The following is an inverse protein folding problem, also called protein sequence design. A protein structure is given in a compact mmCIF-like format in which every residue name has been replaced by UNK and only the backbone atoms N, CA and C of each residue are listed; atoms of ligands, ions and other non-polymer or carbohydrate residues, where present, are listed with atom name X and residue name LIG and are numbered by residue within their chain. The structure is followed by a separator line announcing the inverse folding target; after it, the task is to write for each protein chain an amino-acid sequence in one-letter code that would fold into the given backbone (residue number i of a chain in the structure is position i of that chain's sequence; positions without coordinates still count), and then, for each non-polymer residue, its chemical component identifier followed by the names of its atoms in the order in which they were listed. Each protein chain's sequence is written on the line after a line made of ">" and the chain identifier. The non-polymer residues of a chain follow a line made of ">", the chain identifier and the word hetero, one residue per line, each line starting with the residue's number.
data_IF_824101102371
#
_entry.id   IF_824101102371
#
_cell.length_a   1.000
_cell.length_b   1.000
_cell.length_c   1.000
_cell.angle_alpha   90.00
_cell.angle_beta   90.00
_cell.angle_gamma   90.00
#
_symmetry.space_group_name_H-M   'P 1'
#
loop_
_entity.id
_entity.type
_entity.pdbx_description
1 polymer ?
#
# COMPACT_ATOMS: atom_id res chain seq x y z
N UNK A 1 6.94 16.59 8.32
CA UNK A 1 6.74 14.91 8.30
C UNK A 1 5.34 14.58 9.01
N UNK A 2 4.78 13.85 8.37
CA UNK A 2 3.46 12.85 8.76
C UNK A 2 4.03 12.66 9.84
N UNK A 3 4.49 11.84 10.19
CA UNK A 3 4.90 11.21 11.88
C UNK A 3 5.00 12.39 13.06
N UNK A 4 6.09 13.59 12.99
CA UNK A 4 5.78 14.54 13.74
C UNK A 4 4.59 15.24 14.10
N UNK A 5 3.61 15.23 13.23
CA UNK A 5 1.85 15.54 12.96
C UNK A 5 1.08 14.99 14.08
N UNK A 6 1.51 13.61 13.45
CA UNK A 6 0.73 12.63 14.69
C UNK A 6 1.39 12.81 16.04
N UNK A 7 2.50 12.71 16.12
CA UNK A 7 2.86 12.90 17.70
C UNK A 7 3.13 13.86 17.89
N UNK A 8 2.52 15.15 17.54
CA UNK A 8 2.42 16.28 18.21
C UNK A 8 0.59 16.49 18.79
N UNK A 9 -0.24 15.68 17.81
CA UNK A 9 -1.74 15.37 17.77
C UNK A 9 -1.68 14.68 19.34
N UNK A 10 -0.73 13.75 19.40
CA UNK A 10 -0.59 12.98 20.74
C UNK A 10 -0.65 13.41 21.68
N UNK A 11 0.26 14.43 21.87
CA UNK A 11 0.75 15.52 22.81
C UNK A 11 -0.21 16.20 23.12
N UNK A 12 -0.59 17.44 22.47
CA UNK A 12 -1.68 18.05 22.31
C UNK A 12 -3.66 18.09 22.36
N UNK A 13 -4.00 17.01 21.70
CA UNK A 13 -5.00 16.92 21.65
C UNK A 13 -6.15 16.80 23.19
N UNK A 14 -5.20 15.59 24.23
CA UNK A 14 -5.92 15.54 25.14
C UNK A 14 -7.55 15.08 25.27
N UNK A 15 -8.58 15.61 25.68
CA UNK A 15 -9.62 15.28 25.42
C UNK A 15 -10.80 16.58 24.78
N UNK A 16 -9.52 17.00 23.61
CA UNK A 16 -10.52 17.54 22.97
C UNK A 16 -10.91 16.87 22.02
N UNK A 17 -11.82 17.01 20.91
CA UNK A 17 -12.55 17.11 19.92
C UNK A 17 -11.65 17.25 18.77
N UNK A 18 -11.56 16.20 17.74
CA UNK A 18 -10.69 16.76 16.92
C UNK A 18 -11.13 16.55 15.25
N UNK A 19 -11.71 17.63 14.32
CA UNK A 19 -12.45 17.16 13.06
C UNK A 19 -11.42 17.73 12.36
N UNK A 20 -11.25 17.35 11.42
CA UNK A 20 -10.63 17.41 9.81
C UNK A 20 -11.56 17.61 8.63
N UNK A 21 -11.37 18.38 7.71
CA UNK A 21 -11.75 19.16 7.05
C UNK A 21 -10.62 18.98 5.98
N UNK A 22 -10.71 18.42 4.63
CA UNK A 22 -10.03 18.13 3.54
C UNK A 22 -10.73 18.73 2.33
N UNK A 23 -9.99 20.08 1.84
CA UNK A 23 -10.69 20.61 0.78
C UNK A 23 -9.43 20.68 -0.71
N UNK A 24 -10.13 20.39 -2.13
CA UNK A 24 -9.67 20.48 -2.87
C UNK A 24 -8.98 18.82 -3.27
N UNK A 25 -8.34 19.06 -4.49
CA UNK A 25 -8.57 17.53 -5.17
C UNK A 25 -7.29 16.64 -4.56
N UNK A 26 -6.42 16.83 -3.60
CA UNK A 26 -5.70 15.81 -3.09
C UNK A 26 -4.95 16.20 -1.59
N UNK A 27 -6.15 16.20 -0.46
CA UNK A 27 -5.70 16.59 0.82
C UNK A 27 -5.23 14.86 1.44
N UNK A 28 -3.99 15.33 2.22
CA UNK A 28 -4.06 13.61 2.53
C UNK A 28 -5.02 13.34 3.25
N UNK A 29 -5.72 12.36 3.42
CA UNK A 29 -6.86 11.58 3.69
C UNK A 29 -7.13 10.71 4.39
N UNK A 30 -5.34 9.92 4.71
CA UNK A 30 -4.96 9.00 5.39
C UNK A 30 -4.66 9.84 6.94
N UNK A 31 -4.19 10.77 6.75
CA UNK A 31 -3.69 11.39 7.87
C UNK A 31 -4.86 12.45 8.63
N UNK A 32 -5.61 12.98 7.62
CA UNK A 32 -7.13 13.62 8.41
C UNK A 32 -7.68 13.02 8.50
N UNK A 33 -8.15 11.32 8.47
CA UNK A 33 -9.31 10.27 8.55
C UNK A 33 -8.50 9.93 10.33
N UNK A 34 -7.11 9.40 10.55
CA UNK A 34 -6.73 9.22 11.30
C UNK A 34 -6.49 10.38 12.42
N UNK A 35 -6.36 11.25 12.30
CA UNK A 35 -5.92 12.54 13.32
C UNK A 35 -7.47 12.65 13.86
N UNK A 36 -8.67 12.82 12.96
CA UNK A 36 -9.99 12.87 13.52
C UNK A 36 -10.52 11.56 14.42
N UNK A 37 -10.15 10.49 13.52
CA UNK A 37 -10.44 9.24 15.25
C UNK A 37 -9.80 9.36 16.14
N UNK A 38 -8.81 10.12 16.05
CA UNK A 38 -8.09 10.14 17.40
C UNK A 38 -8.61 10.87 18.79
N UNK A 39 -8.65 12.36 17.89
CA UNK A 39 -9.77 13.14 18.40
C UNK A 39 -10.55 12.79 18.51
N UNK A 40 -11.90 11.58 18.10
CA UNK A 40 -12.94 10.99 18.43
C UNK A 40 -14.31 11.75 17.59
N UNK A 41 -13.57 12.14 16.62
CA UNK A 41 -14.30 13.07 15.29
C UNK A 41 -14.45 11.92 14.18
N UNK A 42 -14.73 12.78 13.47
CA UNK A 42 -14.77 12.65 11.67
C UNK A 42 -14.12 13.40 10.79
N UNK A 43 -13.42 12.77 9.36
CA UNK A 43 -13.15 13.54 8.35
C UNK A 43 -13.84 14.07 7.55
N UNK A 44 -13.91 15.16 6.92
CA UNK A 44 -14.79 15.68 6.05
C UNK A 44 -14.32 16.37 4.62
N UNK A 45 -14.21 15.61 3.80
CA UNK A 45 -13.56 15.66 2.32
C UNK A 45 -14.71 16.72 1.49
N UNK A 46 -13.85 17.66 1.22
CA UNK A 46 -14.48 18.35 -0.05
C UNK A 46 -13.98 18.53 -1.12
N UNK A 47 -14.56 17.75 -2.01
CA UNK A 47 -13.50 17.87 -3.26
C UNK A 47 -13.13 18.84 -4.58
N UNK A 48 -14.33 19.67 -4.02
CA UNK A 48 -14.94 20.86 -5.40
C UNK A 48 -15.43 22.11 -4.41
N UNK A 49 -14.64 23.56 -4.99
CA UNK A 49 -15.73 24.75 -4.46
C UNK A 49 -16.88 24.67 -4.31
N UNK A 50 -17.67 24.44 -5.05
CA UNK A 50 -19.09 24.07 -5.51
C UNK A 50 -19.74 23.29 -4.22
N UNK A 51 -19.30 22.23 -3.56
CA UNK A 51 -19.49 21.56 -2.50
C UNK A 51 -19.14 21.87 -1.01
N UNK A 52 -18.27 23.26 -0.84
CA UNK A 52 -17.90 23.79 0.41
C UNK A 52 -19.01 24.25 0.96
N UNK A 53 -20.25 25.04 0.55
CA UNK A 53 -21.09 25.56 1.37
C UNK A 53 -22.19 24.07 2.09
N UNK A 54 -22.07 23.20 1.02
CA UNK A 54 -23.13 22.44 1.54
C UNK A 54 -22.51 21.50 2.79
N UNK A 55 -21.69 20.96 2.56
CA UNK A 55 -20.54 20.30 3.08
C UNK A 55 -20.25 20.96 4.75
N UNK A 56 -20.28 22.30 4.52
CA UNK A 56 -19.85 22.74 5.94
C UNK A 56 -20.85 23.51 6.65
N UNK A 57 -21.78 23.28 5.59
CA UNK A 57 -23.69 23.44 6.25
C UNK A 57 -23.81 22.20 7.15
N UNK A 58 -23.59 20.81 6.29
CA UNK A 58 -23.94 19.38 7.60
C UNK A 58 -22.71 19.36 8.30
N UNK A 59 -21.98 19.86 8.29
CA UNK A 59 -20.58 19.44 9.37
C UNK A 59 -21.07 20.55 10.65
N UNK A 60 -21.48 21.83 10.68
CA UNK A 60 -22.26 22.73 11.71
C UNK A 60 -23.27 22.33 11.99
N UNK A 61 -24.09 21.55 11.55
CA UNK A 61 -25.44 21.25 12.16
C UNK A 61 -25.38 19.98 13.04
N UNK A 62 -24.01 19.18 12.42
CA UNK A 62 -23.62 17.87 13.10
C UNK A 62 -22.76 18.11 14.32
N UNK A 63 -21.86 18.98 14.38
CA UNK A 63 -21.26 19.64 15.46
C UNK A 63 -21.93 20.35 16.65
N UNK A 64 -23.16 21.03 16.31
CA UNK A 64 -24.51 21.04 17.32
C UNK A 64 -25.18 20.38 17.62
N UNK A 65 -25.48 19.31 17.12
CA UNK A 65 -25.62 17.94 17.72
C UNK A 65 -25.21 16.82 18.30
N UNK A 66 -24.54 16.43 19.28
CA UNK A 66 -23.83 15.81 19.87
C UNK A 66 -25.23 14.46 20.88
N UNK A 67 -25.10 13.65 20.09
CA UNK A 67 -26.31 12.70 20.90
C UNK A 67 -25.61 11.96 22.03
N UNK A 68 -24.26 11.51 22.08
CA UNK A 68 -23.53 10.79 22.78
C UNK A 68 -21.99 10.77 22.90
N UNK A 69 -21.28 11.38 24.17
CA UNK A 69 -19.93 11.47 24.60
C UNK A 69 -19.75 10.51 25.44
N UNK A 70 -18.23 10.54 25.38
CA UNK A 70 -17.62 9.39 26.13
C UNK A 70 -18.01 8.60 26.13
N UNK A 71 -18.01 8.12 25.09
CA UNK A 71 -18.92 6.47 24.90
C UNK A 71 -17.65 5.39 25.50
N UNK A 72 -17.99 4.36 26.10
CA UNK A 72 -17.74 3.49 26.26
C UNK A 72 -18.32 2.34 26.42
N UNK A 73 -17.74 0.75 26.03
CA UNK A 73 -18.60 -0.35 25.80
C UNK A 73 -18.10 -1.92 26.55
N UNK A 74 -18.40 -1.95 27.64
CA UNK A 74 -17.96 -3.20 28.43
C UNK A 74 -18.74 -4.36 28.43
N UNK A 75 -18.20 -5.35 28.62
CA UNK A 75 -18.35 -6.90 28.45
C UNK A 75 -18.77 -6.93 29.32
N UNK A 76 -18.05 -8.98 28.72
CA UNK A 76 -17.42 -9.81 30.09
C UNK A 76 -16.46 -8.68 30.94
N UNK A 77 -15.93 -9.37 32.08
CA UNK A 77 -14.79 -9.28 32.92
C UNK A 77 -13.94 -10.20 33.11
N UNK A 78 -14.27 -11.49 32.53
CA UNK A 78 -13.52 -12.92 32.55
C UNK A 78 -13.10 -13.03 30.70
N UNK A 79 -12.06 -12.81 30.74
CA UNK A 79 -11.34 -13.29 29.49
C UNK A 79 -10.85 -11.52 28.58
N UNK A 80 -10.61 -12.22 27.49
CA UNK A 80 -10.00 -10.89 26.62
C UNK A 80 -11.46 -10.39 26.07
N UNK A 81 -11.36 -8.77 26.21
CA UNK A 81 -11.80 -7.78 25.61
C UNK A 81 -10.51 -6.96 24.75
N UNK A 82 -11.11 -7.17 23.49
CA UNK A 82 -10.60 -6.43 22.45
C UNK A 82 -11.25 -5.54 21.92
N UNK A 83 -11.91 -5.01 22.14
CA UNK A 83 -13.11 -3.39 21.58
C UNK A 83 -12.47 -2.54 20.39
N UNK A 84 -12.39 -2.57 19.22
CA UNK A 84 -12.34 -1.23 18.47
C UNK A 84 -13.43 -0.50 17.49
N UNK A 85 -13.50 0.61 16.89
CA UNK A 85 -12.02 1.61 17.65
C UNK A 85 -12.12 1.54 19.01
N UNK A 86 -10.56 2.23 19.61
CA UNK A 86 -10.26 2.93 20.57
C UNK A 86 -9.38 3.76 21.10
N UNK A 87 -9.51 4.96 20.95
CA UNK A 87 -11.27 5.39 21.53
C UNK A 87 -12.34 5.32 20.64
N UNK A 88 -13.59 4.73 21.51
CA UNK A 88 -14.99 4.97 20.78
C UNK A 88 -15.03 6.36 20.80
N UNK A 89 -15.73 6.63 18.74
CA UNK A 89 -16.18 8.15 18.59
C UNK A 89 -17.03 8.38 19.55
N UNK A 90 -17.69 9.70 19.16
CA UNK A 90 -18.76 10.06 20.15
C UNK A 90 -19.66 10.45 18.99
N UNK A 91 -20.95 10.05 19.09
CA UNK A 91 -22.24 9.88 18.56
C UNK A 91 -22.92 11.60 17.80
N UNK A 92 -23.08 11.72 16.97
CA UNK A 92 -23.49 13.12 16.33
C UNK A 92 -25.09 12.37 15.84
N UNK A 93 -25.85 13.16 15.86
CA UNK A 93 -26.85 13.14 15.37
C UNK A 93 -26.81 12.64 13.97
N UNK A 94 -27.82 11.50 13.45
CA UNK A 94 -27.64 11.07 12.32
C UNK A 94 -26.62 10.07 11.51
N UNK A 95 -26.20 9.71 12.54
CA UNK A 95 -24.57 8.72 12.22
C UNK A 95 -24.44 7.92 13.35
N UNK A 96 -24.22 6.60 12.73
CA UNK A 96 -24.29 5.49 13.63
C UNK A 96 -22.82 5.29 13.96
N UNK A 97 -22.86 4.72 15.21
CA UNK A 97 -21.62 3.74 15.73
C UNK A 97 -21.30 2.37 15.10
N UNK A 98 -20.67 2.32 14.81
CA UNK A 98 -20.19 1.52 14.54
C UNK A 98 -18.74 0.23 15.99
N UNK A 99 -18.51 -0.25 15.82
CA UNK A 99 -17.54 -0.95 17.05
C UNK A 99 -17.47 -2.79 16.92
N UNK A 100 -16.48 -3.10 16.82
CA UNK A 100 -16.23 -4.56 16.44
C UNK A 100 -15.07 -4.93 18.02
N UNK A 101 -15.11 -5.75 18.45
CA UNK A 101 -14.63 -7.09 19.42
C UNK A 101 -14.26 -8.17 19.48
N UNK A 102 -13.07 -8.41 19.97
CA UNK A 102 -12.97 -9.74 20.54
C UNK A 102 -13.21 -10.60 21.82
N UNK A 103 -13.43 -11.49 21.97
CA UNK A 103 -13.22 -11.94 23.10
C UNK A 103 -13.53 -13.16 23.73
N UNK A 104 -12.81 -14.12 23.94
CA UNK A 104 -12.69 -15.30 24.65
C UNK A 104 -13.45 -15.98 24.90
N UNK A 105 -14.57 -15.01 26.01
CA UNK A 105 -15.89 -15.59 27.17
C UNK A 105 -17.07 -14.28 26.43
N UNK A 106 -18.02 -14.74 25.84
CA UNK A 106 -19.34 -13.93 25.08
C UNK A 106 -19.63 -13.93 26.12
N UNK A 107 -20.04 -12.73 27.04
CA UNK A 107 -20.71 -12.06 27.73
C UNK A 107 -22.37 -11.85 28.09
N UNK A 108 -23.08 -12.31 29.22
CA UNK A 108 -24.46 -12.43 28.93
C UNK A 108 -25.42 -11.14 28.73
N UNK A 109 -24.49 -9.72 28.51
CA UNK A 109 -25.04 -8.51 28.78
C UNK A 109 -23.80 -7.40 28.15
N UNK A 110 -24.41 -6.82 27.16
CA UNK A 110 -23.44 -5.41 27.20
C UNK A 110 -23.64 -4.06 28.05
N UNK A 111 -23.00 -2.93 28.30
CA UNK A 111 -23.08 -2.39 28.78
C UNK A 111 -22.49 -1.07 28.11
N UNK A 112 -23.42 0.21 27.90
CA UNK A 112 -22.80 1.19 27.07
C UNK A 112 -22.61 2.17 28.39
N UNK A 113 -21.54 2.57 28.44
CA UNK A 113 -21.82 4.14 29.12
C UNK A 113 -21.29 5.36 28.79
N UNK A 114 -21.92 6.41 29.07
CA UNK A 114 -21.14 7.56 28.61
C UNK A 114 -22.16 8.96 29.05
N UNK A 115 -22.28 10.28 27.92
CA UNK A 115 -22.78 11.25 28.53
C UNK A 115 -23.54 12.01 27.12
N UNK A 116 -24.76 11.86 27.61
CA UNK A 116 -25.91 12.34 26.65
C UNK A 116 -26.27 14.12 27.47
N UNK A 117 -25.37 14.91 26.45
CA UNK A 117 -25.22 16.15 26.81
C UNK A 117 -24.27 16.33 28.09
N UNK A 118 -25.12 16.83 29.15
CA UNK A 118 -24.32 16.90 30.11
C UNK A 118 -24.75 16.00 31.41
N UNK A 119 -25.20 14.99 31.08
CA UNK A 119 -26.13 13.88 32.14
C UNK A 119 -25.04 12.56 31.47
N UNK A 120 -24.47 12.19 32.46
CA UNK A 120 -24.37 10.69 32.69
C UNK A 120 -25.41 9.67 32.21
N UNK A 121 -24.76 9.01 31.00
CA UNK A 121 -26.26 8.05 30.68
C UNK A 121 -25.61 6.62 30.68
N UNK A 122 -26.24 5.53 30.91
CA UNK A 122 -25.82 4.13 30.90
C UNK A 122 -26.71 3.14 30.53
N UNK A 123 -26.83 2.16 29.68
CA UNK A 123 -27.43 1.15 29.11
C UNK A 123 -27.25 -0.10 29.14
N UNK A 124 -27.64 -0.84 29.74
CA UNK A 124 -27.75 -2.44 29.46
C UNK A 124 -28.16 -3.54 28.30
N UNK A 125 -27.87 -3.87 27.60
CA UNK A 125 -28.20 -4.86 26.53
C UNK A 125 -28.06 -6.45 26.71
N UNK A 126 -29.06 -6.57 26.23
CA UNK A 126 -28.52 -8.32 26.75
C UNK A 126 -28.13 -8.76 25.42
N UNK A 127 -26.86 -9.25 25.51
CA UNK A 127 -26.18 -10.25 24.29
C UNK A 127 -26.88 -11.85 24.15
N UNK A 128 -26.76 -11.52 22.86
CA UNK A 128 -27.52 -13.06 21.99
C UNK A 128 -26.41 -13.15 20.55
N UNK A 129 -25.77 -14.14 20.94
CA UNK A 129 -24.60 -14.86 19.84
C UNK A 129 -25.54 -14.86 18.61
N UNK A 130 -25.16 -13.86 17.95
CA UNK A 130 -25.78 -14.30 16.07
C UNK A 130 -25.39 -15.70 15.84
N UNK A 131 -25.84 -15.27 14.29
CA UNK A 131 -25.52 -15.84 13.29
C UNK A 131 -23.79 -15.87 12.69
N UNK A 132 -23.00 -16.94 12.67
CA UNK A 132 -21.80 -16.19 12.15
C UNK A 132 -21.51 -16.12 10.66
N UNK A 133 -20.76 -14.49 11.04
CA UNK A 133 -20.57 -13.85 9.40
C UNK A 133 -19.04 -13.70 9.31
N UNK A 134 -18.74 -14.54 8.16
CA UNK A 134 -17.15 -14.21 8.82
C UNK A 134 -16.67 -13.41 8.03
N UNK A 135 -17.23 -11.91 7.71
CA UNK A 135 -16.68 -10.92 7.67
C UNK A 135 -16.66 -10.18 8.92
N UNK A 136 -17.21 -10.21 10.06
CA UNK A 136 -16.73 -9.76 11.13
C UNK A 136 -15.59 -9.79 11.87
N UNK A 137 -15.02 -11.00 11.62
CA UNK A 137 -13.93 -11.24 12.50
C UNK A 137 -12.70 -10.53 11.24
N UNK A 138 -12.85 -10.57 10.27
CA UNK A 138 -12.13 -9.68 9.17
C UNK A 138 -12.16 -7.94 9.63
N UNK A 139 -13.34 -7.95 9.32
CA UNK A 139 -13.57 -6.26 9.75
C UNK A 139 -12.99 -6.05 11.13
N UNK A 140 -12.91 -6.71 11.68
CA UNK A 140 -12.05 -6.34 13.49
C UNK A 140 -10.41 -6.45 13.10
N UNK A 141 -10.27 -8.05 12.49
CA UNK A 141 -8.37 -7.73 12.08
C UNK A 141 -8.32 -6.49 11.32
N UNK A 142 -8.88 -6.29 10.51
CA UNK A 142 -7.85 -4.77 9.84
C UNK A 142 -7.63 -3.77 10.70
N UNK A 143 -9.10 -3.36 11.35
CA UNK A 143 -9.03 -2.45 12.50
C UNK A 143 -7.91 -2.58 13.41
N UNK A 144 -7.94 -3.83 14.06
CA UNK A 144 -6.60 -4.30 14.89
C UNK A 144 -5.09 -4.33 14.14
N UNK A 145 -4.77 -4.42 13.11
CA UNK A 145 -3.53 -4.21 12.27
C UNK A 145 -3.56 -2.70 12.23
N UNK A 146 -4.73 -1.85 11.69
CA UNK A 146 -4.31 -0.63 11.72
C UNK A 146 -3.80 0.12 12.99
N UNK A 147 -4.79 -0.19 14.07
CA UNK A 147 -4.21 0.27 15.23
C UNK A 147 -2.97 0.26 15.78
N UNK A 148 -2.55 -1.10 15.30
CA UNK A 148 -0.91 -1.87 16.06
C UNK A 148 0.04 -1.12 14.72
N UNK A 149 -0.31 -0.54 13.71
CA UNK A 149 0.32 0.50 12.24
C UNK A 149 0.42 2.04 13.24
N UNK A 150 -0.36 2.24 13.34
CA UNK A 150 -0.80 3.65 13.94
C UNK A 150 0.09 3.62 15.56
N UNK A 151 0.98 3.00 16.28
CA UNK A 151 1.51 2.37 17.39
C UNK A 151 2.88 2.35 17.33
N UNK A 152 3.00 1.92 15.64
CA UNK A 152 4.37 1.93 14.91
C UNK A 152 5.21 3.49 14.95
N UNK A 153 4.62 4.31 15.53
CA UNK A 153 4.98 5.41 14.89
C UNK A 153 6.53 6.03 15.19
N UNK A 154 7.90 6.33 14.76
CA UNK A 154 8.74 6.14 14.72
C UNK A 154 9.52 7.15 15.76
N UNK A 155 8.87 8.21 15.77
CA UNK A 155 9.12 9.88 16.95
C UNK A 155 9.24 9.51 17.90
N UNK A 156 8.58 8.47 18.75
CA UNK A 156 8.64 8.10 20.03
C UNK A 156 9.20 6.74 20.50
N UNK A 157 9.60 6.13 19.67
CA UNK A 157 9.39 4.30 19.54
C UNK A 157 11.25 4.23 19.24
N UNK A 158 11.86 5.41 18.38
CA UNK A 158 13.30 5.11 18.03
C UNK A 158 14.67 4.49 18.72
N UNK A 159 14.46 4.73 20.05
CA UNK A 159 15.18 4.33 20.80
C UNK A 159 14.75 2.53 21.82
N UNK A 160 13.69 2.07 20.97
CA UNK A 160 13.00 0.55 21.49
C UNK A 160 12.80 -0.50 20.48
N UNK A 161 14.20 -1.25 20.02
CA UNK A 161 14.23 -1.73 18.80
C UNK A 161 13.28 -3.60 19.16
N UNK A 162 12.94 -3.96 20.61
CA UNK A 162 12.65 -4.97 20.65
C UNK A 162 10.86 -4.45 20.73
N UNK A 163 10.70 -3.42 21.01
CA UNK A 163 9.11 -3.27 21.14
C UNK A 163 8.07 -2.82 19.80
N UNK A 164 9.48 -2.40 18.68
CA UNK A 164 9.18 -2.46 16.99
C UNK A 164 9.20 -3.77 16.80
N UNK A 165 9.70 -4.67 17.24
CA UNK A 165 9.63 -6.13 16.41
C UNK A 165 8.60 -6.92 17.50
N UNK A 166 7.80 -6.34 18.51
CA UNK A 166 6.62 -7.25 19.26
C UNK A 166 5.86 -6.92 18.49
N UNK A 167 5.15 -5.32 18.31
CA UNK A 167 4.13 -4.31 16.85
C UNK A 167 4.44 -5.40 15.69
N UNK A 168 5.37 -5.32 15.41
CA UNK A 168 5.71 -6.35 13.89
C UNK A 168 5.06 -7.74 14.03
N UNK A 169 5.66 -8.56 15.11
CA UNK A 169 5.37 -9.66 15.32
C UNK A 169 3.53 -9.85 15.40
N UNK A 170 3.03 -8.57 16.04
CA UNK A 170 1.52 -9.22 16.45
C UNK A 170 0.86 -8.29 15.20
N UNK A 171 1.36 -7.44 14.10
CA UNK A 171 0.77 -7.59 13.00
C UNK A 171 0.57 -8.54 12.06
N UNK A 172 1.48 -9.68 12.12
CA UNK A 172 1.77 -10.35 11.16
C UNK A 172 1.04 -11.70 12.22
N UNK A 173 0.89 -11.62 13.21
CA UNK A 173 -0.10 -12.57 13.45
C UNK A 173 -1.62 -12.91 13.59
N UNK A 174 -1.72 -11.14 13.53
CA UNK A 174 -2.92 -11.05 12.82
C UNK A 174 -3.75 -11.39 11.64
N UNK A 175 -2.45 -10.82 10.70
CA UNK A 175 -2.78 -10.83 9.32
C UNK A 175 -2.84 -12.39 9.23
N UNK A 176 -1.30 -13.25 9.12
CA UNK A 176 -1.95 -14.37 9.20
C UNK A 176 -3.25 -15.03 9.75
N UNK A 177 -3.37 -15.23 10.81
CA UNK A 177 -4.82 -15.97 11.17
C UNK A 177 -5.84 -15.15 10.33
N UNK A 178 -6.06 -14.22 10.37
CA UNK A 178 -7.25 -13.86 9.36
C UNK A 178 -6.79 -13.75 7.80
N UNK A 179 -5.95 -14.28 6.93
CA UNK A 179 -6.00 -14.27 5.68
C UNK A 179 -5.39 -13.09 4.67
N UNK A 180 -4.76 -11.95 5.81
CA UNK A 180 -4.79 -10.83 5.34
C UNK A 180 -3.51 -9.98 5.15
N UNK A 181 -3.62 -9.60 3.77
CA UNK A 181 -2.36 -8.38 3.21
C UNK A 181 -2.22 -7.39 3.90
N UNK A 182 -1.16 -6.80 4.63
CA UNK A 182 -0.31 -6.43 5.25
C UNK A 182 0.80 -5.54 5.13
N UNK A 183 1.61 -4.25 5.59
CA UNK A 183 3.10 -4.11 5.37
C UNK A 183 3.76 -5.74 5.46
N UNK A 184 3.77 -5.85 6.19
CA UNK A 184 4.52 -7.51 6.67
C UNK A 184 4.26 -8.23 6.27
N UNK A 185 3.05 -8.85 5.12
CA UNK A 185 2.51 -9.83 4.93
C UNK A 185 2.10 -9.89 3.11
N UNK A 186 2.26 -10.72 1.86
CA UNK A 186 1.99 -10.81 1.24
C UNK A 186 1.44 -12.40 0.49
N UNK A 187 0.74 -12.35 -0.55
CA UNK A 187 0.19 -13.21 -1.19
C UNK A 187 1.33 -13.56 -2.09
N UNK A 188 1.61 -15.17 -2.28
CA UNK A 188 2.97 -15.63 -2.92
C UNK A 188 2.20 -16.61 -4.02
N UNK A 189 1.58 -16.73 -4.91
CA UNK A 189 1.71 -17.92 -5.64
C UNK A 189 2.65 -18.52 -6.02
N UNK A 190 2.59 -19.94 -5.50
CA UNK A 190 3.56 -20.98 -5.86
C UNK A 190 2.87 -21.63 -7.01
N UNK A 191 3.38 -21.90 -8.19
CA UNK A 191 2.98 -23.03 -9.10
C UNK A 191 3.71 -24.12 -8.78
N UNK A 192 3.03 -25.32 -8.36
CA UNK A 192 3.32 -26.46 -7.96
C UNK A 192 3.99 -27.36 -9.06
N UNK A 193 3.52 -27.14 -10.42
CA UNK A 193 3.27 -28.26 -11.65
C UNK A 193 4.61 -27.28 -12.68
N UNK A 194 5.74 -27.99 -12.50
CA UNK A 194 6.74 -27.61 -13.88
C UNK A 194 6.14 -27.55 -14.88
N UNK A 195 5.99 -26.43 -15.51
CA UNK A 195 5.74 -26.34 -16.96
C UNK A 195 6.32 -27.34 -17.79
N UNK A 196 7.09 -27.62 -17.47
CA UNK A 196 8.12 -29.02 -18.40
C UNK A 196 8.45 -29.43 -17.56
N UNK A 197 8.13 -31.19 -17.79
CA UNK A 197 8.58 -32.51 -17.19
C UNK A 197 10.01 -32.68 -17.60
N UNK A 198 10.38 -33.02 -16.50
CA UNK A 198 12.29 -33.03 -16.08
C UNK A 198 12.98 -33.74 -17.39
N UNK A 199 11.95 -34.86 -17.74
CA UNK A 199 12.66 -35.92 -18.53
C UNK A 199 12.96 -35.40 -19.94
N UNK A 200 12.02 -34.15 -20.77
CA UNK A 200 12.33 -33.66 -21.74
C UNK A 200 13.59 -32.58 -22.00
N UNK A 201 14.24 -32.71 -22.80
CA UNK A 201 15.37 -32.05 -23.37
C UNK A 201 14.91 -30.30 -23.14
N UNK A 202 15.81 -29.51 -22.89
CA UNK A 202 15.56 -28.24 -23.03
C UNK A 202 16.10 -27.79 -24.37
N UNK A 203 14.73 -27.44 -25.27
CA UNK A 203 14.82 -27.18 -26.88
C UNK A 203 15.26 -25.67 -26.64
N UNK A 204 16.41 -25.45 -26.76
CA UNK A 204 16.97 -23.91 -26.72
C UNK A 204 17.23 -23.47 -28.37
N UNK A 205 16.30 -22.15 -28.34
CA UNK A 205 16.37 -21.50 -29.61
C UNK A 205 16.49 -20.32 -30.17
N UNK A 206 17.37 -19.76 -30.18
CA UNK A 206 17.71 -18.38 -30.88
C UNK A 206 16.43 -17.65 -30.92
N UNK A 207 15.87 -16.82 -30.91
CA UNK A 207 14.85 -15.77 -31.13
C UNK A 207 15.95 -14.68 -31.94
N UNK A 208 15.22 -14.70 -33.41
CA UNK A 208 15.57 -13.48 -34.03
C UNK A 208 15.23 -12.11 -33.45
N UNK A 209 16.34 -11.28 -32.91
CA UNK A 209 16.18 -10.22 -32.25
C UNK A 209 15.32 -9.64 -33.07
N UNK A 210 13.57 -9.13 -32.76
CA UNK A 210 12.85 -8.11 -33.28
C UNK A 210 13.22 -6.71 -32.82
N UNK A 211 13.39 -5.80 -33.90
CA UNK A 211 13.87 -4.34 -33.50
C UNK A 211 12.41 -3.84 -33.51
N UNK A 212 12.87 -2.69 -32.28
CA UNK A 212 11.44 -1.86 -32.42
C UNK A 212 11.05 -1.29 -33.24
N UNK A 213 9.36 -1.06 -33.29
CA UNK A 213 8.74 -0.21 -34.82
C UNK A 213 9.48 1.09 -34.64
N UNK A 214 9.92 0.82 -36.03
CA UNK A 214 10.38 2.31 -36.46
C UNK A 214 12.50 2.30 -36.65
N UNK A 215 12.88 1.40 -36.27
CA UNK A 215 14.36 0.99 -36.57
C UNK A 215 14.24 0.25 -37.68
N UNK A 216 15.53 0.63 -38.68
CA UNK A 216 15.89 0.31 -39.72
C UNK A 216 17.31 -0.78 -39.34
N UNK A 217 17.01 -2.06 -39.82
CA UNK A 217 18.59 -2.90 -39.41
C UNK A 217 19.39 -2.49 -40.10
N UNK A 218 19.77 -1.89 -41.18
CA UNK A 218 20.59 -1.10 -42.46
C UNK A 218 21.46 -0.17 -41.59
N UNK A 219 20.65 0.59 -40.78
CA UNK A 219 21.66 1.82 -40.28
C UNK A 219 21.97 1.48 -39.10
N UNK A 220 21.83 0.85 -38.20
CA UNK A 220 22.68 0.06 -37.19
C UNK A 220 23.16 -0.77 -36.85
N UNK A 221 23.14 -1.95 -37.82
CA UNK A 221 24.05 -2.79 -38.27
C UNK A 221 24.67 -3.29 -39.91
N UNK A 222 24.55 -2.60 -40.27
CA UNK A 222 24.66 -2.39 -41.84
C UNK A 222 26.01 -1.75 -42.09
N UNK A 223 26.85 -2.49 -42.73
CA UNK A 223 28.82 -1.96 -42.53
C UNK A 223 28.97 -0.54 -43.01
N UNK A 224 29.52 -0.20 -42.26
CA UNK A 224 29.95 1.42 -42.90
C UNK A 224 30.20 1.46 -44.35
N UNK A 225 29.39 2.40 -44.98
CA UNK A 225 29.44 2.43 -46.36
C UNK A 225 30.86 3.50 -46.61
N UNK A 226 31.82 4.02 -45.25
CA UNK A 226 32.98 4.61 -45.76
C UNK A 226 33.83 3.00 -46.72
N UNK A 227 33.74 2.80 -47.20
CA UNK A 227 34.84 1.22 -48.15
C UNK A 227 35.73 2.43 -48.88
N UNK A 228 36.65 2.88 -48.34
CA UNK A 228 37.71 2.80 -49.28
C UNK A 228 37.79 2.11 -50.49
N UNK A 229 37.71 2.09 -51.88
CA UNK A 229 37.42 1.24 -53.12
C UNK A 229 38.77 0.52 -53.21
N UNK A 230 38.90 -0.82 -52.08
CA UNK A 230 40.06 -1.87 -51.96
C UNK A 230 39.50 -2.88 -53.07
N UNK A 231 38.55 -2.80 -53.72
CA UNK A 231 38.37 -3.51 -55.07
C UNK A 231 39.53 -2.97 -56.27
N UNK A 232 39.13 -1.45 -56.36
CA UNK A 232 40.33 -0.69 -57.35
C UNK A 232 41.46 -1.24 -57.02
N UNK A 233 41.87 -1.04 -55.69
CA UNK A 233 43.21 -0.97 -55.54
C UNK A 233 43.89 -2.69 -55.57
N UNK A 234 42.77 -3.42 -55.18
CA UNK A 234 43.30 -4.46 -55.59
C UNK A 234 43.57 -5.05 -56.92
N UNK A 235 42.74 -4.50 -57.91
CA UNK A 235 42.98 -5.14 -59.39
C UNK A 235 44.01 -3.69 -59.96
N UNK A 236 44.18 -2.64 -59.37
CA UNK A 236 45.89 -2.12 -59.80
C UNK A 236 46.45 -3.03 -59.46
N UNK A 237 46.59 -3.46 -58.04
CA UNK A 237 47.36 -4.28 -57.48
C UNK A 237 48.03 -5.93 -58.22
N UNK A 238 46.75 -6.32 -58.72
CA UNK A 238 47.00 -6.99 -59.69
C UNK A 238 47.84 -7.24 -61.20
N UNK A 239 47.39 -5.59 -61.88
CA UNK A 239 47.94 -5.50 -62.81
C UNK A 239 49.56 -4.87 -62.59
N UNK A 240 49.50 -4.18 -62.26
CA UNK A 240 51.16 -3.90 -61.71
C UNK A 240 51.79 -5.20 -61.23
N UNK A 241 51.43 -6.25 -60.92
CA UNK A 241 51.96 -7.45 -60.47
C UNK A 241 52.09 -8.52 -61.84
N UNK A 242 51.35 -8.54 -62.61
CA UNK A 242 51.47 -9.04 -63.98
C UNK A 242 52.47 -8.59 -65.03
N UNK A 243 52.28 -6.59 -64.64
CA UNK A 243 53.28 -6.12 -65.87
C UNK A 243 54.99 -6.10 -64.98
N UNK A 244 55.06 -6.34 -63.93
CA UNK A 244 56.59 -6.65 -63.31
C UNK A 244 56.81 -7.94 -63.65
N UNK A 245 55.98 -9.04 -63.91
CA UNK A 245 55.56 -10.09 -64.25
C UNK A 245 56.59 -10.59 -65.42
N UNK A 246 55.88 -9.64 -66.53
CA UNK A 246 56.06 -9.67 -68.23
C UNK A 246 57.70 -9.20 -68.32
N UNK A 247 57.51 -8.21 -67.49
CA UNK A 247 59.36 -7.86 -67.82
C UNK A 247 60.57 -8.04 -66.74
N UNK A 248 60.03 -9.59 -66.32
CA UNK A 248 60.85 -9.91 -65.71
C UNK A 248 61.04 -11.22 -66.19
N UNK A 249 60.68 -11.28 -67.47
CA UNK A 249 60.66 -12.35 -68.38
C UNK A 249 62.39 -12.58 -69.20
N UNK A 250 63.34 -13.24 -68.81
CA UNK A 250 64.18 -13.56 -69.28
C UNK A 250 64.17 -13.59 -70.39
N UNK A 251 64.82 -12.71 -71.76
CA UNK A 251 65.42 -12.84 -72.49
C UNK A 251 66.02 -14.23 -73.10
N UNK A 252 64.97 -15.00 -73.78
CA UNK A 252 66.08 -15.81 -74.23
C UNK A 252 66.72 -16.09 -75.17
N UNK A 253 68.23 -15.74 -75.03
CA UNK A 253 69.30 -16.07 -76.12
C UNK A 253 68.57 -16.96 -77.61
N UNK A 254 68.03 -15.80 -78.45
CA UNK A 254 68.16 -16.60 -79.93
C UNK A 254 69.69 -16.91 -79.98
N UNK A 255 69.36 -18.46 -80.64
CA UNK A 255 71.24 -19.13 -80.65
C UNK A 255 71.83 -18.60 -82.34
#
# INVERSE_FOLDING_TARGET
>A
NEEELFATLHRLLGQTRFFTVGIGSAPNGHFMRKAAQHGRGTFTYIGTAQEVQDKMHRLFIKLEQPAFLNLALEGSTDGTWDLLPAPLPDVYAGEPLMAAFRTTTPPAHLTISGAQGTVPWKTVLPFTTGLPRPGIAVHWARQKISQLMDQHTPSFQSDQPARQAELRQAVIDVALRHHLVSKYTSLVAVETIPARPEHLPLQSHTMKTNLPHGMQYEAIFGWPQTASPAALYLLLGTVMFWMGWLLMRPQAARP
#
